data_IF_962061175638
#
_entry.id   IF_962061175638
#
_cell.length_a   1.000
_cell.length_b   1.000
_cell.length_c   1.000
_cell.angle_alpha   90.00
_cell.angle_beta   90.00
_cell.angle_gamma   90.00
#
_symmetry.space_group_name_H-M   'P 1'
#
loop_
_entity.id
_entity.type
_entity.pdbx_description
1 polymer ?
#
# COMPACT_ATOMS: atom_id res chain seq x y z
N UNK A 1 -20.04 10.65 -4.35
CA UNK A 1 -20.19 10.56 -2.70
C UNK A 1 -20.72 10.92 -2.22
N UNK A 2 -21.10 11.93 -1.54
CA UNK A 2 -22.00 12.96 -0.74
C UNK A 2 -23.97 12.25 -1.11
N UNK A 3 -24.08 12.02 -2.10
CA UNK A 3 -25.37 11.28 -2.65
C UNK A 3 -25.44 9.85 -1.77
N UNK A 4 -24.47 9.20 -1.66
CA UNK A 4 -24.21 7.83 -1.09
C UNK A 4 -23.84 6.97 0.27
N UNK A 5 -23.07 7.94 0.43
CA UNK A 5 -22.34 8.05 1.81
C UNK A 5 -23.05 8.78 3.01
N UNK A 6 -23.33 8.16 4.02
CA UNK A 6 -24.09 8.73 5.21
C UNK A 6 -23.49 10.17 5.55
N UNK A 7 -21.74 9.75 5.80
CA UNK A 7 -21.07 11.10 5.53
C UNK A 7 -19.86 11.14 4.57
N UNK A 8 -19.42 12.32 4.66
CA UNK A 8 -18.13 12.79 3.63
C UNK A 8 -17.45 13.35 4.20
N UNK A 9 -16.01 13.11 4.44
CA UNK A 9 -14.84 14.09 4.69
C UNK A 9 -13.87 14.28 3.48
N UNK A 10 -13.53 15.38 3.36
CA UNK A 10 -12.61 15.96 2.28
C UNK A 10 -11.43 16.70 3.23
N UNK A 11 -10.22 15.80 2.77
CA UNK A 11 -9.19 16.24 3.16
C UNK A 11 -8.47 17.07 1.85
N UNK A 12 -7.96 18.61 2.06
CA UNK A 12 -7.46 18.62 1.11
C UNK A 12 -6.59 20.09 1.39
N UNK A 13 -5.15 19.59 1.01
CA UNK A 13 -3.98 20.44 1.24
C UNK A 13 -4.14 21.96 0.64
N UNK A 14 -4.71 21.88 -0.51
CA UNK A 14 -4.92 23.40 -1.91
C UNK A 14 -5.62 24.46 -0.97
N UNK A 15 -5.50 25.46 -0.28
CA UNK A 15 -6.20 26.21 0.23
C UNK A 15 -7.44 27.14 -0.65
N UNK A 16 -6.62 27.44 -1.91
CA UNK A 16 -7.44 27.98 -3.06
C UNK A 16 -8.16 27.19 -3.72
N UNK A 17 -8.55 25.64 -3.31
CA UNK A 17 -9.68 24.59 -3.77
C UNK A 17 -10.52 25.01 -2.66
N UNK A 18 -10.49 25.29 -1.05
CA UNK A 18 -11.34 25.25 -0.21
C UNK A 18 -12.59 26.11 -0.75
N UNK A 19 -12.46 27.66 -1.20
CA UNK A 19 -13.81 27.91 -1.54
C UNK A 19 -14.40 27.57 -2.65
N UNK A 20 -13.82 26.79 -3.53
CA UNK A 20 -14.01 26.03 -4.58
C UNK A 20 -15.01 24.57 -4.15
N UNK A 21 -14.28 24.33 -3.27
CA UNK A 21 -14.89 22.79 -2.34
C UNK A 21 -16.72 23.03 -1.52
N UNK A 22 -16.39 24.64 -0.90
CA UNK A 22 -17.27 24.97 -0.14
C UNK A 22 -18.66 25.48 -0.64
N UNK A 23 -18.75 25.65 -2.23
CA UNK A 23 -19.26 26.40 -3.31
C UNK A 23 -20.21 25.08 -3.81
N UNK A 24 -19.35 24.23 -4.53
CA UNK A 24 -19.43 22.62 -5.02
C UNK A 24 -19.99 21.92 -3.80
N UNK A 25 -19.92 21.89 -3.03
CA UNK A 25 -20.95 20.87 -2.08
C UNK A 25 -21.73 21.60 -1.14
N UNK A 26 -21.76 23.12 -0.91
CA UNK A 26 -23.26 23.86 -0.32
C UNK A 26 -24.19 22.91 -0.38
N UNK A 27 -24.57 21.90 -1.18
CA UNK A 27 -26.18 21.72 -1.33
C UNK A 27 -25.89 20.03 -0.87
N UNK A 28 -25.06 19.58 0.16
CA UNK A 28 -25.00 18.80 0.42
C UNK A 28 -24.50 18.63 2.17
N UNK A 29 -25.36 18.59 2.85
CA UNK A 29 -25.39 18.99 4.44
C UNK A 29 -24.45 17.40 5.21
N UNK A 30 -24.20 16.23 4.51
CA UNK A 30 -23.52 15.44 5.23
C UNK A 30 -21.80 15.84 4.87
N UNK A 31 -21.30 16.80 3.79
CA UNK A 31 -19.74 17.01 3.46
C UNK A 31 -19.41 17.78 4.61
N UNK A 32 -17.75 17.40 5.12
CA UNK A 32 -17.24 18.33 5.72
C UNK A 32 -16.20 18.52 4.75
N UNK A 33 -15.22 19.55 4.72
CA UNK A 33 -13.90 19.80 3.87
C UNK A 33 -12.99 20.31 5.60
N UNK A 34 -11.89 19.86 5.47
CA UNK A 34 -10.37 19.70 6.18
C UNK A 34 -9.36 20.23 5.73
N UNK A 35 -9.08 21.16 5.93
CA UNK A 35 -8.25 22.26 4.81
C UNK A 35 -6.98 21.76 5.87
N UNK A 36 -5.78 20.30 5.55
CA UNK A 36 -4.57 20.04 5.82
C UNK A 36 -3.73 19.03 4.96
N UNK A 37 -2.76 18.50 5.20
CA UNK A 37 -2.11 17.46 4.34
C UNK A 37 -2.38 15.93 4.96
N UNK A 38 -2.93 15.06 4.02
CA UNK A 38 -3.14 14.01 4.80
C UNK A 38 -2.09 13.11 5.06
N UNK A 39 -1.30 13.47 4.62
CA UNK A 39 -0.20 12.65 5.70
C UNK A 39 0.63 13.36 7.11
N UNK A 40 0.28 14.31 7.43
CA UNK A 40 0.26 15.16 8.31
C UNK A 40 -1.40 14.65 9.43
N UNK A 41 -2.34 14.29 8.54
CA UNK A 41 -3.94 14.02 9.73
C UNK A 41 -3.27 13.05 10.17
N UNK A 42 -4.07 13.17 11.59
CA UNK A 42 -4.22 12.15 12.55
C UNK A 42 -6.02 11.74 12.08
N UNK A 43 -5.59 10.81 11.20
CA UNK A 43 -6.80 9.61 10.60
C UNK A 43 -7.73 9.19 12.05
N UNK A 44 -7.39 8.64 12.77
CA UNK A 44 -7.80 7.71 13.65
C UNK A 44 -8.99 9.12 14.51
N UNK A 45 -8.18 10.00 15.01
CA UNK A 45 -8.84 11.22 15.58
C UNK A 45 -10.02 11.87 14.74
N UNK A 46 -9.32 12.07 13.25
CA UNK A 46 -10.53 12.35 12.32
C UNK A 46 -11.43 11.72 12.30
N UNK A 47 -11.38 9.86 12.08
CA UNK A 47 -12.21 9.49 11.87
C UNK A 47 -13.76 9.17 12.75
N UNK A 48 -12.58 9.41 14.32
CA UNK A 48 -14.01 9.51 15.36
C UNK A 48 -14.05 10.91 15.94
N UNK A 49 -13.81 11.86 15.33
CA UNK A 49 -14.68 13.00 15.52
C UNK A 49 -15.54 13.13 14.99
N UNK A 50 -14.96 13.03 13.38
CA UNK A 50 -16.24 13.63 12.41
C UNK A 50 -16.84 12.38 11.05
N UNK A 51 -16.54 10.92 11.51
CA UNK A 51 -16.80 9.92 10.87
C UNK A 51 -17.52 9.07 11.80
N UNK A 52 -17.76 9.37 13.28
CA UNK A 52 -18.54 8.22 14.25
C UNK A 52 -17.23 6.85 14.46
N UNK A 53 -16.38 6.73 14.09
CA UNK A 53 -15.46 6.04 14.63
C UNK A 53 -15.61 4.53 13.70
N UNK A 54 -16.35 4.35 12.82
CA UNK A 54 -17.08 3.33 12.35
C UNK A 54 -16.25 3.34 10.98
N UNK A 55 -16.49 2.01 10.45
CA UNK A 55 -15.41 1.72 9.10
C UNK A 55 -15.70 2.68 8.23
N UNK A 56 -14.65 2.83 7.48
CA UNK A 56 -14.51 4.16 6.58
C UNK A 56 -14.32 3.52 5.16
N UNK A 57 -14.28 4.17 4.05
CA UNK A 57 -13.72 4.20 2.57
C UNK A 57 -12.80 5.48 2.52
N UNK A 58 -11.80 4.99 2.16
CA UNK A 58 -10.82 6.03 1.08
C UNK A 58 -11.15 5.40 -0.16
N UNK A 59 -11.33 7.15 -1.10
CA UNK A 59 -11.84 6.85 -1.92
C UNK A 59 -10.83 8.80 -2.59
N UNK A 60 -9.71 8.58 -3.49
CA UNK A 60 -9.30 9.68 -3.84
C UNK A 60 -8.69 9.60 -5.54
N UNK A 61 -8.42 10.79 -6.07
CA UNK A 61 -7.63 10.67 -7.25
C UNK A 61 -6.13 11.86 -6.74
N UNK A 62 -5.39 10.73 -6.43
CA UNK A 62 -4.24 11.11 -5.81
C UNK A 62 -3.06 12.02 -6.96
N UNK A 63 -2.46 12.63 -6.09
CA UNK A 63 -1.16 13.01 -7.17
C UNK A 63 -0.38 12.37 -6.76
N UNK A 64 0.58 11.74 -8.43
CA UNK A 64 1.18 10.62 -9.05
C UNK A 64 2.48 10.28 -7.80
N UNK A 65 3.25 11.77 -7.12
CA UNK A 65 4.21 11.72 -6.54
C UNK A 65 3.80 11.32 -4.79
N UNK A 66 2.74 11.16 -4.57
CA UNK A 66 2.34 10.64 -3.15
C UNK A 66 1.66 9.60 -2.81
N UNK A 67 1.04 9.07 -4.12
CA UNK A 67 0.03 7.62 -4.06
C UNK A 67 0.58 7.20 -3.40
N UNK A 68 1.98 6.05 -3.10
CA UNK A 68 2.17 5.56 -2.07
C UNK A 68 2.57 5.72 -0.96
N UNK A 69 2.75 6.97 -0.17
CA UNK A 69 3.00 7.03 0.80
C UNK A 69 1.11 7.34 1.56
N UNK A 70 0.83 7.99 0.64
CA UNK A 70 -0.83 7.91 1.23
C UNK A 70 -1.33 6.41 1.59
N UNK A 71 -1.27 5.63 0.55
CA UNK A 71 -1.98 4.45 0.64
C UNK A 71 -0.97 3.36 1.71
N UNK A 72 0.24 3.58 1.52
CA UNK A 72 0.67 2.86 2.79
C UNK A 72 0.39 3.35 4.20
N UNK A 73 0.23 4.74 4.54
CA UNK A 73 -0.32 5.46 5.49
C UNK A 73 -1.56 4.70 6.48
N UNK A 74 -2.30 4.55 5.37
CA UNK A 74 -3.58 3.90 5.25
C UNK A 74 -3.90 2.28 5.88
N UNK A 75 -2.62 1.33 5.39
CA UNK A 75 -2.46 0.08 5.44
C UNK A 75 -1.81 -0.45 6.11
N UNK A 76 -0.53 0.25 6.82
CA UNK A 76 0.22 0.44 7.97
C UNK A 76 -0.36 0.98 9.55
N UNK A 77 -0.95 2.18 9.54
CA UNK A 77 -1.68 2.18 10.59
C UNK A 77 -2.88 1.99 10.86
N UNK A 78 -3.30 1.98 12.18
CA UNK A 78 -4.53 0.91 12.78
C UNK A 78 -5.42 1.57 12.40
N UNK A 79 -5.95 2.36 11.18
CA UNK A 79 -7.14 2.57 10.54
C UNK A 79 -8.45 1.95 10.51
N UNK A 80 -9.66 2.18 10.79
CA UNK A 80 -10.74 1.35 10.82
C UNK A 80 -11.53 1.55 9.36
N UNK A 81 -10.51 1.45 8.26
CA UNK A 81 -10.99 1.64 6.93
C UNK A 81 -11.00 0.09 6.32
N UNK A 82 -12.44 0.01 5.63
CA UNK A 82 -12.62 -1.16 4.53
C UNK A 82 -12.21 -1.37 3.51
N UNK A 83 -12.41 -0.07 2.86
CA UNK A 83 -11.84 -0.06 1.24
C UNK A 83 -10.67 1.20 0.97
N UNK A 84 -9.71 0.98 0.11
CA UNK A 84 -9.27 1.90 -0.66
C UNK A 84 -9.18 1.81 -2.28
N UNK A 85 -10.12 2.92 -2.55
CA UNK A 85 -10.34 3.03 -4.01
C UNK A 85 -9.45 4.64 -4.53
N UNK A 86 -8.33 3.91 -5.77
CA UNK A 86 -7.32 5.37 -5.93
C UNK A 86 -7.30 5.50 -7.35
N UNK A 87 -7.53 6.47 -7.66
CA UNK A 87 -6.57 6.55 -9.76
C UNK A 87 -5.51 6.67 -9.47
N UNK A 88 -4.34 6.19 -9.64
CA UNK A 88 -3.09 6.59 -9.93
C UNK A 88 -2.60 5.97 -11.59
N UNK A 89 -0.93 5.95 -11.63
CA UNK A 89 -0.65 5.88 -12.80
C UNK A 89 -0.66 4.64 -12.85
N UNK A 90 -1.09 3.87 -14.33
CA UNK A 90 -1.11 2.75 -14.56
C UNK A 90 0.07 1.56 -14.22
N UNK A 91 1.51 2.02 -14.45
CA UNK A 91 2.56 1.64 -13.75
C UNK A 91 2.34 1.12 -12.27
N UNK A 92 1.76 1.78 -11.20
CA UNK A 92 1.68 1.94 -9.62
C UNK A 92 0.72 0.77 -9.87
N UNK A 93 -0.64 0.60 -10.12
CA UNK A 93 -1.38 0.13 -10.54
C UNK A 93 -1.18 -1.43 -10.58
N UNK A 94 -0.35 -1.78 -11.90
CA UNK A 94 0.24 -2.68 -12.43
C UNK A 94 1.35 -3.44 -10.98
N UNK A 95 1.99 -2.49 -10.46
CA UNK A 95 2.94 -3.33 -9.35
C UNK A 95 2.26 -3.27 -8.36
N UNK A 96 1.32 -2.78 -7.74
CA UNK A 96 0.36 -3.05 -6.47
C UNK A 96 -0.63 -3.88 -7.18
N UNK A 97 -0.95 -4.30 -8.08
CA UNK A 97 -1.28 -5.65 -8.25
C UNK A 97 -0.89 -7.00 -9.00
N UNK A 98 0.68 -6.79 -8.86
CA UNK A 98 1.26 -7.86 -9.69
C UNK A 98 1.77 -8.87 -8.91
N UNK A 99 1.68 -10.41 -9.56
CA UNK A 99 2.10 -11.64 -9.11
C UNK A 99 3.09 -12.02 -8.95
N UNK A 100 3.82 -13.09 -8.13
CA UNK A 100 5.22 -13.74 -8.42
C UNK A 100 5.60 -13.94 -9.56
N UNK A 101 7.06 -13.64 -9.62
CA UNK A 101 8.00 -14.03 -10.91
C UNK A 101 7.29 -13.24 -12.80
N UNK A 102 6.74 -12.51 -11.80
CA UNK A 102 6.28 -11.08 -13.23
C UNK A 102 7.28 -9.90 -13.18
N UNK A 103 8.20 -8.96 -14.07
CA UNK A 103 8.68 -8.12 -14.19
C UNK A 103 8.22 -6.70 -13.15
N UNK A 104 6.66 -6.86 -12.93
CA UNK A 104 6.13 -5.56 -12.42
C UNK A 104 6.37 -5.98 -10.71
N UNK A 105 6.17 -7.11 -10.11
CA UNK A 105 5.96 -7.70 -8.84
C UNK A 105 7.10 -7.35 -8.04
N UNK A 106 7.17 -6.80 -6.97
CA UNK A 106 7.80 -5.64 -6.04
C UNK A 106 7.72 -5.73 -4.86
N UNK A 107 8.98 -5.17 -4.05
CA UNK A 107 7.99 -4.70 -2.19
C UNK A 107 7.05 -4.11 -2.58
N UNK A 108 6.49 -3.19 -3.39
CA UNK A 108 5.39 -2.45 -3.24
C UNK A 108 3.94 -3.16 -3.40
N UNK A 109 4.13 -4.79 -4.69
CA UNK A 109 3.62 -5.50 -4.45
C UNK A 109 2.96 -6.84 -3.02
N UNK A 110 4.24 -6.69 -2.60
CA UNK A 110 4.20 -7.33 -1.44
C UNK A 110 3.40 -6.61 -0.25
N UNK A 111 4.12 -5.32 -0.18
CA UNK A 111 3.65 -4.79 0.96
C UNK A 111 2.25 -4.62 0.85
N UNK A 112 1.55 -3.11 -0.33
CA UNK A 112 0.05 -3.74 -0.23
C UNK A 112 -0.77 -5.14 0.02
N UNK A 113 -0.34 -6.30 -1.06
CA UNK A 113 -0.90 -7.48 -0.92
C UNK A 113 -0.97 -8.68 0.52
N UNK A 114 -0.07 -7.74 1.47
CA UNK A 114 0.11 -8.22 2.52
C UNK A 114 -1.54 -7.88 3.39
N UNK A 115 -1.91 -7.14 3.46
CA UNK A 115 -2.60 -6.15 4.04
C UNK A 115 -4.15 -6.30 3.59
N UNK A 116 -4.06 -6.54 2.25
CA UNK A 116 -5.79 -6.27 1.36
C UNK A 116 -4.91 -7.31 0.40
N UNK A 117 -6.25 -7.57 -0.56
CA UNK A 117 -6.91 -7.94 -1.61
C UNK A 117 -6.76 -6.92 -2.90
N UNK A 118 -6.10 -6.85 -4.14
CA UNK A 118 -6.10 -5.96 -5.13
C UNK A 118 -6.89 -6.31 -6.39
N UNK A 119 -7.80 -5.12 -7.10
CA UNK A 119 -8.73 -5.25 -7.59
C UNK A 119 -8.54 -3.97 -9.12
N UNK A 120 -8.42 -4.40 -10.58
CA UNK A 120 -8.30 -3.37 -11.05
C UNK A 120 -9.83 -2.92 -11.37
N UNK A 121 -10.68 -1.65 -11.32
CA UNK A 121 -11.80 -1.60 -11.36
C UNK A 121 -12.22 -0.70 -12.16
N UNK A 122 -11.28 0.52 -12.90
CA UNK A 122 -10.83 0.70 -14.21
C UNK A 122 -10.01 0.92 -14.82
N UNK A 123 -9.74 1.55 -16.06
CA UNK A 123 -8.85 2.15 -16.97
C UNK A 123 -8.73 3.38 -17.51
N UNK A 124 -8.16 4.89 -16.86
CA UNK A 124 -8.55 6.01 -17.70
C UNK A 124 -7.28 6.38 -18.32
N UNK A 125 -7.62 6.17 -19.55
CA UNK A 125 -6.28 6.54 -20.59
C UNK A 125 -5.99 8.11 -20.48
N UNK A 126 -4.60 8.46 -20.92
CA UNK A 126 -4.59 10.10 -21.02
C UNK A 126 -5.10 10.66 -21.24
N UNK A 127 -5.60 10.50 -22.34
CA UNK A 127 -6.33 11.71 -23.88
C UNK A 127 -7.64 12.07 -22.90
N UNK A 128 -8.50 10.84 -21.44
CA UNK A 128 -9.54 11.81 -20.79
C UNK A 128 -9.31 13.15 -19.87
N UNK A 129 -7.94 13.36 -19.92
CA UNK A 129 -7.66 14.16 -18.79
C UNK A 129 -7.29 15.55 -19.56
N UNK A 130 -7.66 16.72 -18.97
CA UNK A 130 -7.44 18.02 -19.33
C UNK A 130 -7.12 19.05 -18.13
N UNK A 131 -5.47 19.62 -18.05
CA UNK A 131 -4.50 18.86 -19.23
C UNK A 131 -4.07 17.31 -18.99
N UNK A 132 -3.46 16.93 -20.01
CA UNK A 132 -3.28 15.84 -21.02
C UNK A 132 -2.35 14.99 -19.90
N UNK A 133 -1.82 14.00 -19.20
CA UNK A 133 -1.07 13.86 -18.66
C UNK A 133 0.44 12.90 -19.45
N UNK A 134 1.45 12.70 -18.95
CA UNK A 134 2.25 12.19 -19.94
C UNK A 134 1.90 10.32 -19.86
N UNK A 135 0.87 9.93 -18.95
CA UNK A 135 0.91 8.17 -18.58
C UNK A 135 -0.40 8.05 -18.28
N UNK A 136 -0.81 7.09 -18.74
CA UNK A 136 -2.15 6.87 -18.45
C UNK A 136 -2.34 6.38 -16.86
N UNK A 137 -3.69 6.35 -16.34
CA UNK A 137 -4.50 6.18 -14.76
C UNK A 137 -5.01 5.01 -15.21
N UNK A 138 -5.26 4.70 -13.86
CA UNK A 138 -6.01 3.01 -13.59
C UNK A 138 -6.69 3.05 -11.93
N UNK A 139 -7.42 2.89 -11.97
CA UNK A 139 -8.23 2.82 -10.71
C UNK A 139 -8.44 1.58 -10.12
N UNK A 140 -7.61 1.83 -8.98
CA UNK A 140 -7.54 0.24 -8.02
C UNK A 140 -8.11 0.40 -6.95
N UNK A 141 -8.89 -0.61 -6.51
CA UNK A 141 -9.41 -0.79 -5.02
C UNK A 141 -8.55 -1.83 -4.73
N UNK A 142 -8.26 -1.51 -3.27
CA UNK A 142 -7.35 -2.25 -2.06
C UNK A 142 -8.70 -2.42 -1.31
N UNK A 143 -9.11 -3.55 -1.11
CA UNK A 143 -9.99 -4.02 -0.18
C UNK A 143 -9.49 -5.30 0.95
N UNK A 144 -9.66 -4.14 2.25
CA UNK A 144 -8.80 -4.24 3.59
C UNK A 144 -9.44 -5.91 4.35
N UNK A 145 -8.91 -6.85 4.45
CA UNK A 145 -8.91 -7.87 4.99
C UNK A 145 -9.32 -8.07 6.37
N UNK A 146 -10.14 -8.63 7.08
CA UNK A 146 -10.21 -8.80 8.53
C UNK A 146 -9.66 -9.25 9.22
N UNK A 147 -9.00 -10.28 8.76
CA UNK A 147 -7.85 -11.24 8.97
C UNK A 147 -6.94 -11.31 8.27
N UNK A 148 -6.07 -11.49 8.86
CA UNK A 148 -4.05 -11.35 8.12
C UNK A 148 -4.18 -12.54 7.74
N UNK A 149 -3.94 -12.94 6.59
CA UNK A 149 -3.90 -14.12 5.28
C UNK A 149 -2.50 -14.71 5.85
N UNK A 150 -1.33 -13.74 5.92
CA UNK A 150 -0.06 -13.81 5.97
C UNK A 150 -0.06 -13.83 7.48
N UNK A 151 0.74 -14.63 8.31
CA UNK A 151 0.91 -13.85 9.68
C UNK A 151 2.52 -14.13 9.76
N UNK A 152 3.07 -13.34 9.86
CA UNK A 152 4.27 -12.72 10.22
C UNK A 152 4.87 -12.24 11.73
N UNK A 153 5.57 -13.12 12.85
CA UNK A 153 5.47 -12.73 13.83
C UNK A 153 5.81 -10.85 14.20
N UNK A 154 6.74 -10.95 13.29
CA UNK A 154 7.66 -9.76 13.86
C UNK A 154 7.35 -8.79 12.33
N UNK A 155 6.20 -7.80 11.98
CA UNK A 155 6.01 -6.93 10.90
C UNK A 155 7.10 -6.19 10.55
N UNK A 156 7.54 -5.73 11.45
CA UNK A 156 8.77 -4.85 10.91
C UNK A 156 10.12 -5.78 10.37
N UNK A 157 10.14 -6.68 10.89
CA UNK A 157 11.21 -7.67 10.42
C UNK A 157 11.29 -7.88 8.82
N UNK A 158 9.75 -8.83 8.75
CA UNK A 158 8.58 -8.95 7.53
C UNK A 158 9.50 -8.23 6.42
N UNK A 159 9.03 -6.76 6.62
CA UNK A 159 8.80 -5.92 5.67
C UNK A 159 10.66 -5.70 5.55
N UNK A 160 11.60 -5.02 6.61
CA UNK A 160 13.15 -5.52 6.22
C UNK A 160 13.62 -6.52 4.91
N UNK A 161 12.55 -7.79 5.54
CA UNK A 161 13.42 -9.07 4.61
C UNK A 161 12.72 -8.76 3.23
N UNK A 162 11.10 -8.17 3.12
CA UNK A 162 10.79 -8.06 1.75
C UNK A 162 11.99 -6.82 0.92
N UNK A 163 12.31 -5.34 1.41
CA UNK A 163 13.17 -4.67 1.26
C UNK A 163 14.60 -4.94 0.96
N UNK A 164 14.73 -5.64 1.58
CA UNK A 164 16.63 -6.09 1.39
C UNK A 164 16.46 -7.32 0.12
N UNK A 165 15.44 -8.56 0.08
CA UNK A 165 14.81 -9.19 -0.95
C UNK A 165 15.10 -8.47 -2.38
N UNK A 166 14.44 -6.97 -3.00
CA UNK A 166 13.84 -6.50 -3.65
C UNK A 166 15.38 -5.40 -4.19
N UNK A 167 16.02 -5.19 -2.88
CA UNK A 167 17.17 -4.17 -3.01
C UNK A 167 18.08 -4.43 -3.80
N UNK A 168 18.41 -5.68 -4.72
CA UNK A 168 19.23 -6.11 -5.69
C UNK A 168 18.99 -7.27 -6.42
N UNK A 169 17.87 -6.36 -7.31
CA UNK A 169 16.96 -7.31 -8.02
C UNK A 169 18.11 -8.51 -8.61
N UNK A 170 18.90 -8.09 -8.87
CA UNK A 170 20.14 -8.94 -9.88
C UNK A 170 20.71 -9.94 -9.07
N UNK A 171 20.65 -10.00 -7.46
CA UNK A 171 21.25 -10.99 -6.98
C UNK A 171 20.12 -11.91 -6.67
N UNK A 172 21.01 -12.79 -5.73
CA UNK A 172 20.09 -14.15 -5.62
C UNK A 172 20.27 -13.69 -3.86
N UNK A 173 18.64 -14.12 -3.18
CA UNK A 173 18.36 -14.44 -2.11
C UNK A 173 19.59 -14.24 -1.17
N UNK A 174 20.53 -15.31 -1.09
CA UNK A 174 21.71 -14.90 -0.05
C UNK A 174 22.47 -14.06 0.08
N UNK A 175 22.56 -13.25 -0.95
CA UNK A 175 23.34 -11.86 -1.35
C UNK A 175 22.76 -11.20 -1.33
N UNK A 176 21.36 -11.05 -1.28
CA UNK A 176 20.97 -9.76 -1.24
C UNK A 176 20.21 -9.55 0.50
N UNK A 177 19.67 -10.82 1.55
CA UNK A 177 19.36 -10.99 2.66
C UNK A 177 20.55 -10.58 3.67
N UNK A 178 21.71 -11.45 3.29
CA UNK A 178 22.99 -10.83 3.33
C UNK A 178 23.48 -9.42 3.74
N UNK A 179 23.00 -8.64 3.01
CA UNK A 179 23.03 -6.99 3.14
C UNK A 179 22.28 -6.75 4.12
N UNK A 180 21.22 -7.13 5.16
CA UNK A 180 20.87 -6.82 5.85
C UNK A 180 21.35 -6.37 6.95
N UNK A 181 22.49 -7.30 7.32
CA UNK A 181 23.32 -6.90 8.65
C UNK A 181 22.49 -7.72 9.92
N UNK A 182 21.36 -8.35 9.58
CA UNK A 182 20.71 -8.64 11.06
C UNK A 182 21.32 -10.39 11.61
N UNK A 183 21.79 -10.98 10.28
CA UNK A 183 22.73 -12.12 10.40
C UNK A 183 23.69 -12.45 9.20
N UNK A 184 24.87 -12.95 9.60
CA UNK A 184 25.90 -13.30 8.59
C UNK A 184 25.43 -13.81 7.32
N UNK A 185 26.45 -14.25 6.56
CA UNK A 185 25.86 -14.83 5.23
C UNK A 185 25.95 -16.74 5.82
N UNK A 186 26.95 -16.95 6.52
CA UNK A 186 26.74 -18.54 6.92
C UNK A 186 25.20 -18.80 7.46
N UNK A 187 24.68 -17.94 8.68
CA UNK A 187 23.59 -18.23 8.99
C UNK A 187 22.17 -17.80 8.28
N UNK A 188 22.47 -16.98 7.21
CA UNK A 188 21.15 -16.72 6.13
C UNK A 188 21.08 -18.17 5.11
N UNK A 189 22.66 -18.69 4.89
CA UNK A 189 22.19 -19.71 3.98
C UNK A 189 21.44 -20.91 5.25
N UNK A 190 21.53 -21.45 6.00
CA UNK A 190 20.92 -21.95 6.99
C UNK A 190 19.33 -21.74 7.45
N UNK A 191 19.50 -20.48 7.59
CA UNK A 191 17.64 -20.49 7.64
C UNK A 191 17.07 -20.31 6.09
N UNK A 192 17.53 -19.94 4.86
CA UNK A 192 17.01 -20.41 3.42
C UNK A 192 16.96 -21.60 3.61
N UNK A 193 18.08 -22.57 3.85
CA UNK A 193 17.46 -24.05 4.40
C UNK A 193 16.55 -24.30 4.60
N UNK A 194 16.60 -24.09 6.04
CA UNK A 194 15.76 -24.26 7.10
C UNK A 194 14.17 -23.99 6.56
N UNK A 195 13.76 -22.78 5.75
CA UNK A 195 12.76 -22.32 4.94
C UNK A 195 12.55 -23.05 4.18
N UNK A 196 13.13 -24.16 3.52
CA UNK A 196 13.00 -24.78 2.41
C UNK A 196 12.97 -24.10 1.17
N UNK A 197 13.75 -23.00 0.92
CA UNK A 197 14.04 -21.98 -0.12
C UNK A 197 15.68 -21.82 -0.30
N UNK A 198 15.58 -22.29 -2.37
CA UNK A 198 16.90 -22.82 -2.53
C UNK A 198 17.42 -21.05 -2.84
N UNK A 199 18.59 -20.76 -2.13
CA UNK A 199 19.84 -19.75 -2.14
C UNK A 199 19.68 -18.94 -3.11
N UNK A 200 19.49 -19.32 -4.44
CA UNK A 200 19.96 -19.07 -5.50
C UNK A 200 18.69 -18.46 -6.35
N UNK A 201 17.35 -18.56 -5.89
CA UNK A 201 16.51 -17.70 -6.21
C UNK A 201 16.15 -16.05 -5.76
N UNK A 202 15.66 -15.77 -6.45
CA UNK A 202 15.67 -14.28 -6.43
C UNK A 202 14.52 -13.54 -6.18
N UNK A 203 14.10 -12.24 -4.84
CA UNK A 203 13.14 -12.10 -3.95
C UNK A 203 12.09 -11.81 -4.90
N UNK A 204 12.08 -11.60 -6.13
CA UNK A 204 10.98 -11.64 -7.04
C UNK A 204 10.22 -12.87 -7.94
N UNK A 205 10.45 -14.21 -6.93
CA UNK A 205 10.27 -15.46 -7.46
C UNK A 205 9.52 -15.84 -5.95
N UNK A 206 9.32 -15.19 -4.80
CA UNK A 206 9.02 -15.69 -3.51
C UNK A 206 7.54 -14.91 -3.45
N UNK A 207 6.99 -16.04 -3.45
CA UNK A 207 5.58 -15.52 -2.78
C UNK A 207 5.42 -14.54 -1.04
N UNK A 208 4.33 -14.24 -1.13
CA UNK A 208 4.01 -13.40 0.06
C UNK A 208 4.11 -14.14 1.10
N UNK A 209 3.65 -15.53 1.51
CA UNK A 209 3.23 -16.38 2.62
C UNK A 209 5.20 -16.93 2.59
N UNK A 210 5.89 -17.17 1.72
CA UNK A 210 7.38 -17.82 1.23
C UNK A 210 7.76 -16.41 2.16
N UNK A 211 7.74 -15.35 2.24
CA UNK A 211 7.97 -13.96 3.28
C UNK A 211 7.97 -14.21 4.48
N UNK A 212 6.57 -14.08 4.66
CA UNK A 212 5.85 -14.60 6.04
C UNK A 212 7.02 -15.60 6.77
N UNK A 213 6.95 -16.82 6.05
CA UNK A 213 7.66 -17.70 6.86
C UNK A 213 9.27 -18.17 6.68
N UNK A 214 9.71 -17.74 6.00
CA UNK A 214 11.24 -16.75 5.78
C UNK A 214 11.38 -16.12 6.89
N UNK A 215 10.79 -14.77 7.13
CA UNK A 215 10.70 -13.54 7.99
C UNK A 215 10.62 -14.28 9.65
N UNK A 216 9.46 -15.17 9.66
CA UNK A 216 9.09 -15.88 11.13
C UNK A 216 10.93 -16.67 11.40
N UNK A 217 11.21 -17.39 10.39
CA UNK A 217 12.68 -18.18 10.96
C UNK A 217 14.09 -17.27 11.22
N UNK A 218 13.81 -16.48 10.59
CA UNK A 218 14.89 -15.01 10.95
C UNK A 218 14.78 -14.68 12.23
N UNK A 219 13.67 -14.17 12.03
CA UNK A 219 13.27 -13.81 13.71
C UNK A 219 13.71 -14.66 14.95
N UNK A 220 13.31 -16.08 14.70
CA UNK A 220 13.95 -17.26 15.74
C UNK A 220 15.23 -17.22 15.65
N UNK A 221 16.30 -16.65 15.17
CA UNK A 221 17.51 -16.83 14.73
C UNK A 221 18.49 -15.65 15.38
N UNK A 222 17.26 -14.62 15.41
CA UNK A 222 18.39 -13.16 15.86
C UNK A 222 18.13 -13.32 17.67
#
# INVERSE_FOLDING_TARGET
MAKRAEKVVAVEIDKNLIPILKETLADFDNTEVVNEDILKVDINKLVDEKLSGGPVKLIANLPYYITTPIVMKFLEEDIPVTDIVVMVQKEVADRMNAVPSTKDYGALSVAVQYYCDTEIVAKAPRHMFIPQPKVDSTVIGLHIREEKKYKADNEQLFFKTVKAAFGQRRKTLLNSLSSMGVLDKAKIKEVLAEAEIDEKRRGETLSIEEFAHLSNIINKNI
#
